data_IF_415779894217
#
_entry.id   IF_415779894217
#
_cell.length_a   1.000
_cell.length_b   1.000
_cell.length_c   1.000
_cell.angle_alpha   90.00
_cell.angle_beta   90.00
_cell.angle_gamma   90.00
#
_symmetry.space_group_name_H-M   'P 1'
#
loop_
_entity.id
_entity.type
_entity.pdbx_description
1 polymer ?
#
# COMPACT_ATOMS: atom_id res chain seq x y z
N UNK A 1 -29.27 24.68 -15.21
CA UNK A 1 -28.82 23.43 -15.23
C UNK A 1 -29.45 22.42 -14.55
N UNK A 2 -28.97 21.25 -15.39
CA UNK A 2 -29.85 19.85 -14.24
C UNK A 2 -29.35 19.49 -13.43
N UNK A 3 -30.70 19.73 -12.57
CA UNK A 3 -30.40 19.09 -11.17
C UNK A 3 -29.76 17.39 -10.99
N UNK A 4 -30.22 16.60 -12.32
CA UNK A 4 -29.86 15.55 -12.32
C UNK A 4 -28.21 15.26 -12.87
N UNK A 5 -28.11 15.89 -13.43
CA UNK A 5 -26.59 15.96 -13.82
C UNK A 5 -25.49 16.35 -12.43
N UNK A 6 -25.93 17.72 -12.08
CA UNK A 6 -25.14 17.61 -10.85
C UNK A 6 -25.33 16.52 -9.47
N UNK A 7 -26.31 16.10 -9.41
CA UNK A 7 -26.36 14.67 -8.41
C UNK A 7 -25.17 13.49 -8.89
N UNK A 8 -25.36 13.33 -10.08
CA UNK A 8 -24.64 12.61 -10.72
C UNK A 8 -23.16 12.48 -10.69
N UNK A 9 -22.67 14.14 -10.91
CA UNK A 9 -21.60 14.50 -10.64
C UNK A 9 -21.08 14.29 -9.24
N UNK A 10 -21.71 14.70 -8.10
CA UNK A 10 -21.55 14.41 -7.17
C UNK A 10 -21.20 13.21 -6.50
N UNK A 11 -22.35 11.82 -6.48
CA UNK A 11 -22.23 10.74 -6.59
C UNK A 11 -20.93 9.93 -6.81
N UNK A 12 -20.70 10.51 -8.34
CA UNK A 12 -19.13 10.20 -8.76
C UNK A 12 -17.70 10.96 -8.08
N UNK A 13 -17.94 11.75 -7.34
CA UNK A 13 -16.86 12.54 -7.04
C UNK A 13 -16.19 11.97 -5.65
N UNK A 14 -17.90 11.80 -5.12
CA UNK A 14 -17.47 11.40 -3.35
C UNK A 14 -17.43 9.64 -3.46
N UNK A 15 -17.60 9.03 -4.39
CA UNK A 15 -17.27 7.44 -5.08
C UNK A 15 -15.85 7.38 -5.18
N UNK A 16 -15.00 8.23 -6.14
CA UNK A 16 -13.83 8.30 -6.41
C UNK A 16 -12.99 8.69 -4.97
N UNK A 17 -13.73 9.88 -4.15
CA UNK A 17 -12.81 10.25 -3.35
C UNK A 17 -13.05 8.94 -2.00
N UNK A 18 -14.20 8.15 -1.66
CA UNK A 18 -14.00 7.36 -0.76
C UNK A 18 -12.93 5.34 -1.22
N UNK A 19 -13.21 5.59 -2.68
CA UNK A 19 -12.23 4.42 -2.98
C UNK A 19 -10.39 4.50 -3.28
N UNK A 20 -10.22 5.89 -3.03
CA UNK A 20 -8.86 6.05 -2.90
C UNK A 20 -8.09 5.18 -2.38
N UNK A 21 -7.18 4.74 -2.66
CA UNK A 21 -5.95 3.62 -1.73
C UNK A 21 -5.29 4.25 -0.42
N UNK A 22 -5.52 5.75 -0.36
CA UNK A 22 -4.79 5.62 0.40
C UNK A 22 -5.98 6.46 1.90
N UNK A 23 -7.43 7.06 1.83
CA UNK A 23 -8.54 6.59 2.42
C UNK A 23 -9.05 5.41 2.96
N UNK A 24 -8.75 4.69 1.90
CA UNK A 24 -9.27 2.88 2.21
C UNK A 24 -8.24 2.06 3.20
N UNK A 25 -7.25 2.96 3.24
CA UNK A 25 -5.72 2.23 4.16
C UNK A 25 -6.16 3.01 5.67
N UNK A 26 -6.72 3.64 5.61
CA UNK A 26 -6.63 5.00 6.60
C UNK A 26 -8.07 4.12 7.39
N UNK A 27 -8.98 3.98 6.55
CA UNK A 27 -10.77 3.06 7.34
C UNK A 27 -10.21 1.83 7.80
N UNK A 28 -9.30 1.35 7.11
CA UNK A 28 -8.95 -0.23 7.50
C UNK A 28 -8.18 -0.65 8.35
N UNK A 29 -7.23 0.72 8.95
CA UNK A 29 -6.57 0.57 10.11
C UNK A 29 -6.67 1.72 11.19
N UNK A 30 -8.36 2.33 11.13
CA UNK A 30 -8.59 3.25 12.00
C UNK A 30 -8.75 2.21 13.21
N UNK A 31 -8.47 2.07 14.40
CA UNK A 31 -8.80 1.64 15.66
C UNK A 31 -8.05 0.38 15.76
N UNK A 32 -7.23 -0.43 14.46
CA UNK A 32 -6.17 -1.22 14.49
C UNK A 32 -5.07 -0.88 15.82
N UNK A 33 -4.66 -1.71 16.70
CA UNK A 33 -3.69 -2.08 17.89
C UNK A 33 -2.64 -3.25 17.17
N UNK A 34 -1.57 -3.59 17.45
CA UNK A 34 -0.69 -4.06 17.22
C UNK A 34 0.52 -4.70 18.42
N UNK A 35 0.15 -5.43 19.27
CA UNK A 35 0.80 -6.09 20.53
C UNK A 35 2.49 -5.99 20.28
N UNK A 36 3.21 -6.09 19.01
CA UNK A 36 4.29 -5.62 18.55
C UNK A 36 4.33 -4.59 17.60
N UNK A 37 5.96 -4.92 17.22
CA UNK A 37 6.13 -4.31 15.80
C UNK A 37 5.82 -5.05 14.58
N UNK A 38 5.50 -4.14 13.19
CA UNK A 38 4.69 -4.85 12.26
C UNK A 38 5.77 -4.42 11.07
N UNK A 39 5.12 -5.65 10.29
CA UNK A 39 6.23 -5.75 8.98
C UNK A 39 5.07 -5.04 7.83
N UNK A 40 5.43 -4.35 6.86
CA UNK A 40 3.97 -3.82 6.06
C UNK A 40 4.72 -4.24 4.87
N UNK A 41 3.74 -5.21 3.98
CA UNK A 41 4.08 -5.17 2.78
C UNK A 41 2.91 -5.14 1.94
N UNK A 42 3.35 -4.44 0.67
CA UNK A 42 2.21 -3.70 -0.19
C UNK A 42 2.99 -4.42 -1.72
N UNK A 43 1.65 -4.87 -2.14
CA UNK A 43 2.27 -5.35 -3.56
C UNK A 43 1.12 -4.72 -4.81
N UNK A 44 1.49 -4.50 -5.94
CA UNK A 44 0.39 -3.79 -6.93
C UNK A 44 0.43 -2.31 -7.23
N UNK A 45 -0.39 -1.89 -8.30
CA UNK A 45 -0.84 -1.09 -8.73
C UNK A 45 -0.79 0.48 -7.53
N UNK A 46 -1.34 0.22 -6.50
CA UNK A 46 -1.53 0.93 -5.21
C UNK A 46 -0.80 0.76 -4.11
N UNK A 47 0.13 0.00 -4.42
CA UNK A 47 1.12 -0.67 -3.11
C UNK A 47 2.33 0.77 -2.80
N UNK A 48 2.62 1.56 -3.86
CA UNK A 48 3.03 2.50 -2.85
C UNK A 48 2.05 3.78 -1.83
N UNK A 49 0.93 4.29 -2.82
CA UNK A 49 0.35 4.98 -1.97
C UNK A 49 -0.39 4.17 -0.99
N UNK A 50 -0.76 3.23 -0.93
CA UNK A 50 -1.00 2.29 0.41
C UNK A 50 -0.05 2.09 1.42
N UNK A 51 1.49 1.65 1.24
CA UNK A 51 2.44 2.16 2.16
C UNK A 51 2.57 2.89 3.09
N UNK A 52 2.36 4.29 2.02
CA UNK A 52 2.80 5.57 2.23
C UNK A 52 1.57 5.90 3.31
N UNK A 53 0.23 5.52 3.11
CA UNK A 53 -1.21 5.45 4.20
C UNK A 53 -0.60 5.16 5.61
N UNK A 54 -0.31 4.19 5.53
CA UNK A 54 0.18 3.06 6.74
C UNK A 54 1.30 3.73 7.51
N UNK A 55 2.49 3.95 6.69
CA UNK A 55 3.64 4.92 7.01
C UNK A 55 2.79 5.74 7.78
N UNK A 56 2.09 6.61 7.58
CA UNK A 56 1.47 7.83 8.17
C UNK A 56 0.93 7.66 9.30
N UNK A 57 0.11 6.60 9.34
CA UNK A 57 -1.11 6.15 10.48
C UNK A 57 -0.28 5.20 11.51
N UNK A 58 1.04 4.37 11.01
CA UNK A 58 1.30 3.44 12.15
C UNK A 58 2.73 4.09 12.73
N UNK A 59 3.06 4.99 11.91
CA UNK A 59 4.66 5.33 12.40
C UNK A 59 5.46 4.38 13.04
N UNK A 60 5.98 4.10 14.29
CA UNK A 60 6.86 3.84 14.57
C UNK A 60 6.68 2.39 15.27
N UNK A 61 5.32 2.12 15.00
CA UNK A 61 4.54 0.30 15.23
C UNK A 61 5.16 -0.33 14.07
N UNK A 62 5.64 0.27 12.68
CA UNK A 62 6.05 -0.48 11.32
C UNK A 62 8.02 -0.22 11.70
N UNK A 63 8.04 -1.71 12.18
CA UNK A 63 9.47 -2.25 11.98
C UNK A 63 10.86 -1.94 10.65
N UNK A 64 9.85 -2.51 9.51
CA UNK A 64 10.35 -2.54 8.08
C UNK A 64 8.98 -2.65 7.64
N UNK A 65 9.43 -2.56 6.53
CA UNK A 65 8.49 -2.79 4.75
C UNK A 65 8.90 -2.63 3.48
N UNK A 66 8.16 -3.25 2.53
CA UNK A 66 8.16 -3.41 1.21
C UNK A 66 6.99 -3.43 0.09
N UNK A 67 7.73 -2.45 -0.76
CA UNK A 67 7.18 -2.08 -1.84
C UNK A 67 7.16 -2.79 -2.98
N UNK A 68 6.45 -3.64 -3.94
CA UNK A 68 6.60 -3.65 -4.84
C UNK A 68 5.41 -3.28 -6.00
N UNK A 69 5.34 -2.23 -7.04
CA UNK A 69 4.61 -1.70 -7.44
C UNK A 69 5.00 -2.15 -8.53
N UNK A 70 4.00 -1.52 -10.06
CA UNK A 70 4.48 -1.57 -11.40
C UNK A 70 5.35 -0.26 -11.60
N UNK A 71 6.24 -0.09 -12.62
CA UNK A 71 6.84 1.07 -13.37
C UNK A 71 6.42 2.21 -13.23
N UNK A 72 7.25 3.60 -12.74
CA UNK A 72 6.22 4.58 -12.61
C UNK A 72 5.76 4.87 -11.62
N UNK A 73 5.41 3.76 -10.67
CA UNK A 73 4.10 3.60 -9.53
C UNK A 73 4.80 4.06 -8.31
N UNK A 74 6.02 4.58 -7.71
CA UNK A 74 6.68 4.77 -7.00
C UNK A 74 6.67 6.16 -7.20
N UNK A 75 6.05 6.84 -5.86
CA UNK A 75 6.35 8.29 -5.60
C UNK A 75 8.10 8.95 -4.62
N UNK A 76 8.32 7.88 -4.42
CA UNK A 76 9.75 8.34 -4.00
C UNK A 76 9.82 7.38 -2.71
N UNK A 77 10.72 7.79 -1.74
CA UNK A 77 11.07 7.10 -0.32
C UNK A 77 9.87 7.05 0.12
N UNK A 78 9.89 5.45 0.99
CA UNK A 78 9.09 6.05 2.64
C UNK A 78 9.99 5.42 3.48
N UNK A 79 10.40 5.98 4.71
CA UNK A 79 11.21 5.81 5.58
C UNK A 79 11.24 4.06 6.19
N UNK A 80 12.27 3.56 6.55
CA UNK A 80 12.03 1.98 6.27
C UNK A 80 11.46 1.31 5.62
N UNK A 81 11.18 1.75 4.26
CA UNK A 81 10.69 0.66 3.65
C UNK A 81 11.49 -0.03 2.17
N UNK A 82 12.18 -0.60 1.63
CA UNK A 82 12.56 -1.15 0.34
C UNK A 82 11.22 -1.01 -0.71
N UNK A 83 11.72 -0.24 -1.65
CA UNK A 83 10.24 0.43 -3.18
C UNK A 83 11.53 -0.59 -3.94
N UNK A 84 10.55 -1.47 -4.60
CA UNK A 84 10.91 -1.56 -5.90
C UNK A 84 9.96 -2.30 -7.27
N UNK A 85 10.37 -1.89 -7.99
CA UNK A 85 9.13 -1.50 -9.38
C UNK A 85 9.06 -3.05 -10.61
N UNK A 86 8.50 -3.52 -10.52
CA UNK A 86 8.42 -4.48 -11.79
C UNK A 86 7.05 -4.67 -12.76
N UNK A 87 7.27 -5.13 -13.63
CA UNK A 87 6.44 -5.46 -14.75
C UNK A 87 5.08 -5.86 -14.40
N UNK A 88 4.04 -4.82 -15.31
CA UNK A 88 2.34 -5.40 -14.74
C UNK A 88 1.95 -5.13 -16.05
N UNK A 89 0.95 -5.89 -16.76
CA UNK A 89 0.74 -7.17 -16.08
C UNK A 89 1.64 -8.39 -16.97
N UNK A 90 2.70 -8.08 -17.23
CA UNK A 90 3.48 -9.35 -17.50
C UNK A 90 4.70 -9.32 -16.52
N UNK A 91 4.89 -9.96 -15.63
CA UNK A 91 5.73 -10.15 -14.85
C UNK A 91 7.21 -10.63 -15.91
N UNK A 92 8.43 -9.69 -14.96
CA UNK A 92 9.36 -9.99 -15.52
C UNK A 92 10.54 -10.30 -14.28
N UNK A 93 11.70 -9.96 -14.52
CA UNK A 93 13.15 -10.33 -13.73
C UNK A 93 12.66 -9.54 -12.42
N UNK A 94 12.24 -7.90 -12.74
CA UNK A 94 12.34 -6.99 -11.60
C UNK A 94 11.45 -7.49 -10.69
N UNK A 95 10.06 -7.99 -10.89
CA UNK A 95 8.68 -8.61 -10.57
C UNK A 95 9.49 -9.52 -9.37
N UNK A 96 10.40 -10.98 -10.40
CA UNK A 96 11.17 -11.54 -9.12
C UNK A 96 12.26 -10.97 -8.28
N UNK A 97 12.80 -10.02 -8.27
CA UNK A 97 14.12 -9.67 -7.73
C UNK A 97 13.13 -8.87 -6.41
N UNK A 98 11.80 -8.24 -6.50
CA UNK A 98 11.27 -8.00 -5.77
C UNK A 98 10.38 -8.63 -5.00
N UNK A 99 9.89 -9.48 -5.22
CA UNK A 99 9.31 -11.07 -4.71
C UNK A 99 10.26 -11.21 -3.56
N UNK A 100 11.75 -11.93 -3.88
CA UNK A 100 12.97 -12.02 -3.12
C UNK A 100 12.71 -11.07 -2.23
N UNK A 101 13.12 -9.79 -2.28
CA UNK A 101 13.17 -8.73 -1.24
C UNK A 101 12.20 -9.29 -0.02
N UNK A 102 10.91 -9.66 -0.84
CA UNK A 102 9.32 -9.68 0.23
C UNK A 102 9.67 -10.93 0.86
N UNK A 103 10.16 -11.85 0.80
CA UNK A 103 10.53 -13.28 0.70
C UNK A 103 11.20 -12.65 2.30
N UNK A 104 12.53 -12.31 1.81
CA UNK A 104 13.58 -12.04 2.53
C UNK A 104 12.91 -11.02 4.15
N UNK A 105 12.25 -10.18 3.67
CA UNK A 105 11.62 -8.90 4.69
C UNK A 105 10.74 -9.85 5.71
N UNK A 106 10.11 -11.17 5.45
CA UNK A 106 9.16 -12.19 5.85
C UNK A 106 10.10 -13.62 6.88
N UNK A 107 10.97 -13.96 6.38
CA UNK A 107 11.92 -15.12 6.30
C UNK A 107 11.58 -16.03 8.06
N UNK A 108 12.05 -14.44 8.74
CA UNK A 108 11.90 -15.05 10.11
C UNK A 108 10.87 -15.08 11.18
N UNK A 109 9.56 -14.84 10.43
CA UNK A 109 8.38 -14.94 10.92
C UNK A 109 8.13 -16.34 11.14
N UNK A 110 7.39 -16.55 12.23
CA UNK A 110 6.75 -17.82 12.71
C UNK A 110 5.39 -17.63 12.62
N UNK A 111 4.51 -18.77 12.38
CA UNK A 111 2.91 -18.95 12.54
C UNK A 111 2.59 -18.02 13.66
N UNK A 112 3.23 -17.63 15.04
CA UNK A 112 2.73 -16.82 15.36
C UNK A 112 2.81 -15.54 15.65
N UNK A 113 3.43 -15.28 14.76
CA UNK A 113 4.02 -13.63 14.22
C UNK A 113 2.65 -13.17 13.55
N UNK A 114 2.04 -13.79 12.79
CA UNK A 114 1.27 -13.65 11.25
C UNK A 114 0.17 -12.88 12.31
#
# INVERSE_FOLDING_TARGET
MNILREHAQTIIDDTLKQVQPHAAVQRALEGCTFPGKCIVIAIGKAAWTMAKAASDLLGNTIDHGVVLTKYDHSQGEIPGFIIAEGGHPLVDENSIAGTEKILAAVENLSLIHI
#
